data_IF_771360392019
#
_entry.id   IF_771360392019
#
_cell.length_a   1.000
_cell.length_b   1.000
_cell.length_c   1.000
_cell.angle_alpha   90.00
_cell.angle_beta   90.00
_cell.angle_gamma   90.00
#
_symmetry.space_group_name_H-M   'P 1'
#
loop_
_entity.id
_entity.type
_entity.pdbx_description
1 polymer ?
#
# COMPACT_ATOMS: atom_id res chain seq x y z
N UNK A 1 -1.21 32.68 6.70
CA UNK A 1 -1.15 31.01 7.69
C UNK A 1 1.04 30.31 7.03
N UNK A 2 1.21 30.11 8.35
CA UNK A 2 2.71 29.99 7.34
C UNK A 2 3.04 28.70 7.39
N UNK A 3 3.05 28.12 5.90
CA UNK A 3 2.86 26.72 4.95
C UNK A 3 4.39 25.82 5.85
N UNK A 4 4.12 25.60 6.38
CA UNK A 4 5.15 24.05 7.74
C UNK A 4 5.22 23.13 6.60
N UNK A 5 5.22 23.31 5.39
CA UNK A 5 5.59 21.88 4.67
C UNK A 5 6.31 20.81 5.04
N UNK A 6 7.65 21.61 5.75
CA UNK A 6 8.22 20.44 6.14
C UNK A 6 7.97 19.83 7.59
N UNK A 7 6.75 20.22 8.26
CA UNK A 7 6.13 19.61 9.01
C UNK A 7 5.20 18.67 8.84
N UNK A 8 4.60 19.20 7.21
CA UNK A 8 3.65 17.80 7.21
C UNK A 8 4.63 16.37 6.51
N UNK A 9 6.16 16.97 6.26
CA UNK A 9 6.71 15.76 5.67
C UNK A 9 7.02 14.49 6.86
N UNK A 10 6.65 14.47 7.72
CA UNK A 10 6.98 13.58 9.46
C UNK A 10 6.32 12.15 9.31
N UNK A 11 4.75 12.60 9.31
CA UNK A 11 3.73 11.79 9.07
C UNK A 11 4.13 10.83 7.64
N UNK A 12 4.03 11.49 6.78
CA UNK A 12 4.23 10.85 5.32
C UNK A 12 5.80 10.04 4.86
N UNK A 13 6.94 10.40 5.66
CA UNK A 13 7.81 9.98 6.08
C UNK A 13 7.96 8.31 7.08
N UNK A 14 7.30 8.25 7.75
CA UNK A 14 7.15 7.37 8.75
C UNK A 14 5.88 6.51 8.31
N UNK A 15 5.16 6.92 7.58
CA UNK A 15 4.30 5.80 7.13
C UNK A 15 4.79 5.38 5.86
N UNK A 16 6.09 5.79 4.93
CA UNK A 16 6.94 5.31 4.20
C UNK A 16 7.60 4.58 4.77
N UNK A 17 8.21 4.28 5.78
CA UNK A 17 9.41 3.50 6.31
C UNK A 17 8.78 2.17 7.28
N UNK A 18 6.99 2.25 7.34
CA UNK A 18 6.23 1.27 7.86
C UNK A 18 5.82 0.89 6.66
N UNK A 19 5.74 1.37 5.73
CA UNK A 19 4.90 0.67 4.85
C UNK A 19 6.05 -0.22 3.08
N UNK A 20 7.42 0.09 4.01
CA UNK A 20 8.28 -0.86 2.62
C UNK A 20 9.42 -1.30 3.98
N UNK A 21 9.14 -2.54 3.25
CA UNK A 21 9.88 -4.16 4.21
C UNK A 21 10.40 -4.35 3.22
N UNK A 22 11.87 -5.80 3.96
CA UNK A 22 12.69 -6.28 3.27
C UNK A 22 12.23 -6.75 1.44
N UNK A 23 11.18 -7.10 1.64
CA UNK A 23 10.29 -8.10 0.53
C UNK A 23 10.40 -7.06 -0.76
N UNK A 24 10.21 -5.97 -0.67
CA UNK A 24 10.57 -4.73 -1.47
C UNK A 24 12.05 -4.93 -1.99
N UNK A 25 12.62 -4.70 -1.21
CA UNK A 25 14.14 -4.42 -1.08
C UNK A 25 15.09 -5.45 -2.14
N UNK A 26 14.59 -6.73 -1.78
CA UNK A 26 14.82 -8.25 -2.24
C UNK A 26 14.35 -8.12 -3.64
N UNK A 27 13.14 -7.90 -3.96
CA UNK A 27 12.41 -8.32 -5.28
C UNK A 27 12.38 -7.28 -6.17
N UNK A 28 12.71 -5.78 -5.95
CA UNK A 28 13.43 -5.07 -6.68
C UNK A 28 14.69 -4.54 -7.43
N UNK A 29 15.51 -5.47 -6.44
CA UNK A 29 16.76 -5.45 -6.72
C UNK A 29 17.16 -6.85 -8.01
N UNK A 30 16.28 -8.00 -7.79
CA UNK A 30 15.95 -9.40 -8.66
C UNK A 30 15.41 -8.93 -9.61
N UNK A 31 14.31 -7.78 -9.49
CA UNK A 31 13.46 -7.67 -10.99
C UNK A 31 14.48 -6.64 -11.76
N UNK A 32 15.28 -5.60 -10.46
CA UNK A 32 16.20 -5.06 -12.17
C UNK A 32 17.60 -5.79 -12.65
N UNK A 33 17.88 -7.36 -11.60
CA UNK A 33 19.09 -7.73 -12.04
C UNK A 33 18.39 -8.60 -13.61
N UNK A 34 17.33 -9.15 -13.29
CA UNK A 34 16.19 -10.32 -14.48
C UNK A 34 16.06 -9.39 -15.25
N UNK A 35 15.34 -7.81 -15.23
CA UNK A 35 14.89 -7.29 -16.89
C UNK A 35 15.13 -5.77 -16.79
N UNK A 36 16.51 -5.87 -15.90
CA UNK A 36 17.41 -4.54 -16.15
C UNK A 36 15.82 -2.65 -16.24
N UNK A 37 15.78 -2.21 -16.87
CA UNK A 37 14.98 -0.73 -16.63
C UNK A 37 13.61 -1.25 -17.35
N UNK A 38 13.37 -2.48 -17.66
CA UNK A 38 12.10 -2.70 -18.62
C UNK A 38 11.28 -3.13 -17.69
N UNK A 39 11.15 -2.93 -16.52
CA UNK A 39 10.21 -2.66 -15.81
C UNK A 39 9.68 -1.60 -15.02
N UNK A 40 10.47 -0.67 -15.61
CA UNK A 40 10.39 1.06 -15.17
C UNK A 40 8.98 1.39 -15.34
N UNK A 41 8.26 1.01 -16.76
CA UNK A 41 7.23 1.66 -16.60
C UNK A 41 5.68 0.95 -15.88
N UNK A 42 5.90 -0.22 -15.72
CA UNK A 42 5.01 -0.85 -14.45
C UNK A 42 5.56 -0.12 -13.20
N UNK A 43 6.43 0.63 -12.76
CA UNK A 43 6.18 1.03 -11.57
C UNK A 43 6.05 2.33 -11.34
N UNK A 44 5.79 3.37 -12.89
CA UNK A 44 4.92 3.89 -12.76
C UNK A 44 3.78 4.18 -12.73
N UNK A 45 3.33 2.82 -13.34
CA UNK A 45 1.61 2.64 -13.53
C UNK A 45 1.08 2.27 -12.20
N UNK A 46 1.94 1.78 -11.48
CA UNK A 46 1.38 1.08 -9.86
C UNK A 46 1.51 2.77 -9.18
N UNK A 47 2.52 3.26 -9.12
CA UNK A 47 2.38 4.25 -8.20
C UNK A 47 1.10 5.31 -8.90
N UNK A 48 0.73 5.11 -10.02
CA UNK A 48 -0.32 6.11 -10.81
C UNK A 48 -1.79 5.52 -9.79
N UNK A 49 -1.97 4.27 -9.91
CA UNK A 49 -2.84 3.17 -9.42
C UNK A 49 -3.01 3.24 -7.83
N UNK A 50 -1.89 3.32 -7.26
CA UNK A 50 -1.65 2.99 -5.74
C UNK A 50 -1.55 4.18 -5.27
N UNK A 51 -1.54 5.19 -5.19
CA UNK A 51 -1.36 6.87 -4.56
C UNK A 51 -2.97 7.17 -4.09
N UNK A 52 -3.44 7.09 -5.02
CA UNK A 52 -5.18 7.48 -4.14
C UNK A 52 -5.49 6.88 -3.04
N UNK A 53 -5.11 5.23 -2.90
CA UNK A 53 -5.71 4.42 -1.93
C UNK A 53 -4.68 4.85 -0.71
N UNK A 54 -3.51 5.04 -0.74
CA UNK A 54 -2.58 5.31 0.28
C UNK A 54 -3.00 6.72 0.56
N UNK A 55 -3.44 7.77 -0.16
CA UNK A 55 -3.96 8.95 0.28
C UNK A 55 -5.09 9.14 1.24
N UNK A 56 -6.34 7.92 0.71
CA UNK A 56 -7.24 8.06 0.66
C UNK A 56 -7.51 7.48 2.29
N UNK A 57 -7.03 5.62 2.69
CA UNK A 57 -6.67 5.37 4.37
C UNK A 57 -6.49 6.45 5.52
N UNK A 58 -5.24 7.17 5.47
CA UNK A 58 -4.68 7.99 6.78
C UNK A 58 -5.46 9.07 6.54
N UNK A 59 -6.63 9.71 5.58
CA UNK A 59 -7.30 10.62 5.43
C UNK A 59 -8.71 10.27 5.77
N UNK A 60 -9.22 9.25 5.74
CA UNK A 60 -10.04 8.37 6.18
C UNK A 60 -10.13 8.31 7.81
N UNK A 61 -8.88 7.75 8.14
CA UNK A 61 -8.86 7.63 9.47
C UNK A 61 -8.70 8.91 10.20
N UNK A 62 -8.35 9.76 9.88
CA UNK A 62 -7.77 11.06 10.80
C UNK A 62 -9.14 11.72 10.30
N UNK A 63 -9.91 11.82 9.54
CA UNK A 63 -11.33 12.54 9.16
C UNK A 63 -12.12 12.20 10.05
N UNK A 64 -12.62 10.64 10.33
CA UNK A 64 -13.94 9.97 10.96
C UNK A 64 -13.59 9.50 12.29
N UNK A 65 -12.05 9.60 12.69
CA UNK A 65 -11.68 9.05 14.02
C UNK A 65 -11.77 7.17 14.08
N UNK A 66 -12.05 6.67 12.65
CA UNK A 66 -12.64 5.05 12.96
C UNK A 66 -11.57 4.13 11.80
N UNK A 67 -11.45 3.27 12.33
CA UNK A 67 -10.47 2.40 11.02
C UNK A 67 -11.00 2.03 9.78
N UNK A 68 -10.35 1.15 8.69
CA UNK A 68 -10.62 1.64 7.52
C UNK A 68 -11.87 0.07 7.17
N UNK A 69 -11.52 -0.62 8.45
CA UNK A 69 -11.93 -1.97 8.76
C UNK A 69 -13.43 -1.54 9.15
N UNK A 70 -13.99 -0.69 9.86
CA UNK A 70 -15.22 0.09 10.96
C UNK A 70 -15.56 0.75 9.45
N UNK A 71 -14.75 1.36 8.66
CA UNK A 71 -15.49 2.27 7.25
C UNK A 71 -16.32 0.89 6.64
N UNK A 72 -15.61 -0.21 6.11
CA UNK A 72 -16.33 -1.17 5.62
C UNK A 72 -17.43 -1.98 5.97
N UNK A 73 -17.50 -2.13 7.27
CA UNK A 73 -18.70 -2.68 8.04
C UNK A 73 -19.86 -1.76 8.17
N UNK A 74 -19.67 -0.13 7.39
CA UNK A 74 -20.41 1.11 7.89
C UNK A 74 -21.60 0.44 6.18
N UNK A 75 -20.62 0.06 5.63
CA UNK A 75 -21.07 -0.08 4.05
C UNK A 75 -21.78 -0.98 3.67
N UNK A 76 -21.41 -2.39 5.09
CA UNK A 76 -22.24 -3.48 5.48
C UNK A 76 -21.36 -4.85 5.30
N UNK A 77 -22.16 -5.75 5.73
CA UNK A 77 -21.63 -6.72 5.92
C UNK A 77 -20.82 -7.78 5.13
N UNK A 78 -21.60 -8.02 3.80
CA UNK A 78 -21.48 -8.50 2.37
C UNK A 78 -20.10 -7.68 2.21
N UNK A 79 -19.34 -6.82 2.10
CA UNK A 79 -18.05 -5.75 2.27
C UNK A 79 -16.95 -6.23 2.57
N UNK A 80 -17.26 -6.60 3.93
CA UNK A 80 -16.18 -7.26 4.86
C UNK A 80 -15.75 -9.08 4.75
N UNK A 81 -16.67 -9.38 4.59
CA UNK A 81 -16.70 -11.00 3.85
C UNK A 81 -15.89 -10.72 2.25
N UNK A 82 -16.44 -10.15 1.32
CA UNK A 82 -15.43 -9.72 -0.01
C UNK A 82 -14.12 -9.27 0.49
N UNK A 83 -13.99 -8.28 1.46
CA UNK A 83 -12.32 -8.31 1.95
C UNK A 83 -11.86 -8.66 2.54
N UNK A 84 -12.31 -9.92 2.82
CA UNK A 84 -11.69 -10.99 3.98
C UNK A 84 -11.17 -11.98 2.67
N UNK A 85 -12.66 -12.62 1.83
CA UNK A 85 -12.02 -13.61 0.84
C UNK A 85 -11.29 -12.95 -0.11
N UNK A 86 -10.65 -11.77 -0.47
CA UNK A 86 -10.10 -10.75 -1.45
C UNK A 86 -8.65 -11.19 -0.27
N UNK A 87 -8.58 -10.75 0.87
CA UNK A 87 -7.46 -10.58 1.63
C UNK A 87 -6.92 -12.21 1.86
N UNK A 88 -7.74 -13.04 1.89
CA UNK A 88 -7.10 -14.88 2.23
C UNK A 88 -6.75 -14.87 0.94
N UNK A 89 -7.17 -14.55 -0.26
CA UNK A 89 -7.06 -15.23 -1.58
C UNK A 89 -5.02 -14.81 -1.95
N UNK A 90 -5.37 -13.78 -1.43
CA UNK A 90 -4.09 -12.92 -2.13
C UNK A 90 -2.98 -12.76 -1.42
N UNK A 91 -3.25 -13.72 0.06
CA UNK A 91 -2.13 -14.16 1.41
C UNK A 91 -1.45 -15.63 0.19
N UNK A 92 -1.93 -16.53 -0.29
CA UNK A 92 -1.20 -17.30 -1.10
C UNK A 92 -0.25 -16.74 -2.42
N UNK A 93 -0.73 -16.11 -2.99
CA UNK A 93 -0.15 -15.66 -3.64
C UNK A 93 1.24 -14.19 -3.93
N UNK A 94 0.88 -13.90 -2.68
CA UNK A 94 2.25 -12.97 -1.92
C UNK A 94 3.11 -13.87 -1.28
N UNK A 95 2.47 -14.70 -0.46
CA UNK A 95 3.40 -16.04 0.26
C UNK A 95 4.11 -16.55 -0.84
N UNK A 96 3.34 -17.28 -2.08
CA UNK A 96 4.55 -17.33 -3.42
C UNK A 96 5.30 -17.22 -4.09
N UNK A 97 5.28 -15.52 -4.03
CA UNK A 97 5.88 -14.34 -4.91
C UNK A 97 7.22 -14.44 -4.00
N UNK A 98 7.13 -14.38 -2.50
CA UNK A 98 8.17 -13.93 -1.71
C UNK A 98 8.93 -15.43 -1.47
N UNK A 99 8.30 -16.56 -1.29
CA UNK A 99 9.20 -17.86 -1.15
C UNK A 99 10.02 -18.04 -2.39
N UNK A 100 9.67 -17.81 -3.43
CA UNK A 100 10.14 -17.94 -4.58
C UNK A 100 11.54 -16.94 -4.77
N UNK A 101 11.87 -15.96 -3.79
CA UNK A 101 12.97 -15.51 -4.21
C UNK A 101 14.13 -15.68 -4.06
#
# INVERSE_FOLDING_TARGET
MKNNWLKQLGPGLLFAGAAIGVSHLVQSTRAGADFGFGLLWAVLLVNIFKYPFFQYGPRYATATGESLIDGYKKLGKGVLIIYYILTFATMFTIQAAVTMV
#
